data_IF_633454078379
#
_entry.id   IF_633454078379
#
_cell.length_a   1.000
_cell.length_b   1.000
_cell.length_c   1.000
_cell.angle_alpha   90.00
_cell.angle_beta   90.00
_cell.angle_gamma   90.00
#
_symmetry.space_group_name_H-M   'P 1'
#
loop_
_entity.id
_entity.type
_entity.pdbx_description
1 polymer ?
#
# COMPACT_ATOMS: atom_id res chain seq x y z
N UNK A 1 -20.87 -1.33 1.85
CA UNK A 1 -19.02 -1.06 1.90
C UNK A 1 -18.50 -0.12 0.34
N UNK A 2 -18.07 0.26 0.25
CA UNK A 2 -16.82 0.90 -1.10
C UNK A 2 -16.09 -0.18 -1.33
N UNK A 3 -16.32 -1.48 -1.08
CA UNK A 3 -15.63 -2.57 -0.83
C UNK A 3 -13.72 -2.52 -0.90
N UNK A 4 -13.39 -1.48 0.36
CA UNK A 4 -12.12 -0.80 0.58
C UNK A 4 -11.12 -2.53 1.04
N UNK A 5 -10.07 -2.55 0.44
CA UNK A 5 -8.70 -3.77 0.67
C UNK A 5 -8.82 -3.65 2.04
N UNK A 6 -8.42 -2.35 2.88
CA UNK A 6 -8.08 -2.62 4.18
C UNK A 6 -9.22 -1.80 4.92
N UNK A 7 -10.16 -2.62 5.24
CA UNK A 7 -11.03 -2.06 6.45
C UNK A 7 -10.70 -1.84 8.04
N UNK A 8 -10.26 -2.82 8.27
CA UNK A 8 -9.76 -3.79 9.20
C UNK A 8 -8.70 -2.82 9.74
N UNK A 9 -7.73 -1.71 9.23
CA UNK A 9 -7.21 -0.58 9.64
C UNK A 9 -8.11 0.11 10.69
N UNK A 10 -9.38 -0.05 9.95
CA UNK A 10 -10.36 1.38 11.29
C UNK A 10 -11.12 0.08 12.24
N UNK A 11 -10.71 -0.89 12.38
CA UNK A 11 -11.76 -1.82 13.62
C UNK A 11 -10.77 -1.39 14.78
N UNK A 12 -9.98 -0.71 14.97
CA UNK A 12 -9.28 -0.06 15.65
C UNK A 12 -10.18 0.80 16.66
N UNK A 13 -11.40 1.72 15.79
CA UNK A 13 -11.64 2.67 16.41
C UNK A 13 -13.26 1.67 16.97
N UNK A 14 -13.40 2.40 17.96
CA UNK A 14 -15.07 1.70 18.95
C UNK A 14 -15.70 1.90 17.60
N UNK A 15 -16.57 0.82 17.63
CA UNK A 15 -18.09 0.27 16.79
C UNK A 15 -17.74 0.52 15.33
N UNK A 16 -16.57 0.15 14.72
CA UNK A 16 -16.33 0.89 12.95
C UNK A 16 -16.27 -0.52 12.77
N UNK A 17 -16.01 -1.84 13.01
CA UNK A 17 -16.62 -3.39 12.52
C UNK A 17 -18.10 -3.73 12.56
N UNK A 18 -18.65 -2.85 13.47
CA UNK A 18 -19.86 -3.26 13.58
C UNK A 18 -20.98 -2.46 12.43
N UNK A 19 -20.30 -1.31 12.27
CA UNK A 19 -20.83 0.10 10.76
C UNK A 19 -20.67 -0.58 10.12
N UNK A 20 -19.12 -1.27 9.87
CA UNK A 20 -18.22 -2.09 8.56
C UNK A 20 -19.54 -3.39 7.96
N UNK A 21 -19.79 -4.14 9.06
CA UNK A 21 -20.64 -5.23 8.70
C UNK A 21 -22.15 -5.21 8.70
N UNK A 22 -22.61 -3.93 8.65
CA UNK A 22 -24.25 -4.23 8.96
C UNK A 22 -24.52 -4.54 10.25
N UNK A 23 -23.94 -4.45 11.35
CA UNK A 23 -24.66 -4.69 12.33
C UNK A 23 -25.46 -3.58 13.05
N UNK A 24 -24.99 -2.87 12.58
CA UNK A 24 -25.49 -1.30 13.04
C UNK A 24 -25.31 -0.52 11.62
N UNK A 25 -26.60 0.80 11.29
CA UNK A 25 -26.18 1.24 10.23
C UNK A 25 -26.43 3.00 10.56
N UNK A 26 -25.68 2.71 12.31
CA UNK A 26 -26.15 4.15 12.96
C UNK A 26 -24.60 4.55 12.82
N UNK A 27 -24.08 5.80 12.32
CA UNK A 27 -22.61 5.86 12.40
C UNK A 27 -22.36 7.01 13.13
N UNK A 28 -23.28 7.49 14.11
CA UNK A 28 -22.89 7.95 15.48
C UNK A 28 -22.18 7.22 16.73
N UNK A 29 -22.49 5.73 16.23
CA UNK A 29 -21.58 4.64 16.89
C UNK A 29 -20.26 4.42 16.58
N UNK A 30 -19.56 5.18 15.78
CA UNK A 30 -18.51 4.59 15.41
C UNK A 30 -17.58 6.03 16.17
N UNK A 31 -16.75 5.44 16.51
CA UNK A 31 -15.95 5.88 17.73
C UNK A 31 -14.49 7.20 17.58
N UNK A 32 -15.76 8.25 16.14
CA UNK A 32 -15.17 9.10 15.51
C UNK A 32 -15.85 10.28 15.56
N UNK A 33 -15.49 11.97 15.67
CA UNK A 33 -15.90 12.90 16.05
C UNK A 33 -15.41 13.57 15.85
N UNK A 34 -15.80 14.96 14.95
CA UNK A 34 -15.36 16.22 14.86
C UNK A 34 -16.37 16.97 15.99
N UNK A 35 -15.30 17.36 16.66
CA UNK A 35 -15.62 18.37 18.05
C UNK A 35 -15.79 19.84 17.45
N UNK A 36 -15.12 20.08 16.67
CA UNK A 36 -15.26 21.92 15.97
C UNK A 36 -14.10 21.64 15.05
N UNK A 37 -14.23 22.46 14.21
CA UNK A 37 -13.25 23.11 12.91
C UNK A 37 -12.11 22.12 12.65
N UNK A 38 -11.60 22.05 13.99
CA UNK A 38 -9.83 21.51 14.27
C UNK A 38 -9.34 20.86 15.04
N UNK A 39 -10.75 20.21 15.82
CA UNK A 39 -10.55 19.32 16.69
C UNK A 39 -11.19 17.69 15.84
N UNK A 40 -10.81 16.91 15.90
CA UNK A 40 -11.09 15.19 15.74
C UNK A 40 -10.70 14.32 16.76
N UNK A 41 -12.50 14.18 17.85
CA UNK A 41 -12.26 13.35 18.83
C UNK A 41 -11.99 11.44 18.26
N UNK A 42 -11.12 10.93 18.77
CA UNK A 42 -11.28 9.35 18.03
C UNK A 42 -11.08 8.38 19.35
N UNK A 43 -12.03 7.35 19.50
CA UNK A 43 -12.20 6.91 20.56
C UNK A 43 -12.19 5.29 19.97
N UNK A 44 -10.51 4.93 20.97
CA UNK A 44 -10.15 3.45 20.49
C UNK A 44 -11.15 2.24 21.01
N UNK A 45 -11.53 1.33 20.77
CA UNK A 45 -11.80 -0.39 20.77
C UNK A 45 -11.04 -0.44 22.40
N UNK A 46 -9.66 -0.73 22.03
CA UNK A 46 -9.28 -1.04 23.31
C UNK A 46 -7.74 0.01 23.30
N UNK A 47 -6.80 0.13 24.27
CA UNK A 47 -5.51 0.38 24.45
C UNK A 47 -4.87 -0.09 23.50
N UNK A 48 -4.31 0.92 22.19
CA UNK A 48 -3.41 0.88 21.18
C UNK A 48 -2.32 1.59 20.70
N UNK A 49 -1.35 0.99 21.25
CA UNK A 49 -0.14 2.20 21.18
C UNK A 49 0.49 2.37 20.07
N UNK A 50 0.43 1.50 19.11
CA UNK A 50 0.97 1.51 17.78
C UNK A 50 -0.58 2.58 16.73
N UNK A 51 -1.30 2.96 17.40
CA UNK A 51 -2.50 3.87 17.08
C UNK A 51 -1.74 4.87 15.58
N UNK A 52 -1.04 5.77 15.94
CA UNK A 52 -0.39 7.12 15.11
C UNK A 52 0.16 6.50 13.69
N UNK A 53 1.08 5.39 14.59
CA UNK A 53 1.65 4.52 13.26
C UNK A 53 0.63 4.31 12.28
N UNK A 54 -0.58 3.75 12.63
CA UNK A 54 -1.83 3.40 11.57
C UNK A 54 -2.42 4.56 10.99
N UNK A 55 -2.01 5.86 11.42
CA UNK A 55 -2.62 7.29 10.53
C UNK A 55 -1.55 7.35 9.26
N UNK A 56 -0.03 6.78 9.65
CA UNK A 56 0.44 6.35 8.23
C UNK A 56 0.21 5.89 6.94
N UNK A 57 -0.97 4.68 6.84
CA UNK A 57 -1.52 4.32 6.08
C UNK A 57 -2.63 4.76 5.30
N UNK A 58 -2.77 4.95 4.14
CA UNK A 58 -3.48 5.78 2.95
C UNK A 58 -4.54 5.41 3.52
N UNK A 59 -5.39 4.61 4.07
CA UNK A 59 -6.37 4.25 4.10
C UNK A 59 -7.45 5.39 4.99
N UNK A 60 -6.51 6.22 6.09
CA UNK A 60 -6.64 6.82 7.08
C UNK A 60 -6.64 8.62 6.41
N UNK A 61 -5.75 8.78 5.08
CA UNK A 61 -5.34 9.93 5.04
C UNK A 61 -7.38 10.43 4.70
N UNK A 62 -7.22 11.72 4.99
CA UNK A 62 -8.24 12.47 4.60
C UNK A 62 -8.49 12.90 3.24
N UNK A 63 -10.09 12.80 2.63
CA UNK A 63 -9.69 13.33 1.50
C UNK A 63 -10.76 14.59 1.76
N UNK A 64 -10.88 15.47 0.68
CA UNK A 64 -11.90 16.80 0.64
C UNK A 64 -12.99 16.55 0.40
N UNK A 65 -14.24 16.92 1.43
CA UNK A 65 -15.06 16.61 1.24
C UNK A 65 -15.95 16.75 0.21
N UNK A 66 -16.07 18.63 -0.04
CA UNK A 66 -17.12 19.05 -1.26
C UNK A 66 -16.01 18.94 -2.63
N UNK A 67 -15.24 18.53 -3.07
CA UNK A 67 -14.52 17.76 -4.04
C UNK A 67 -15.44 16.22 -4.24
N UNK A 68 -15.33 15.43 -3.56
CA UNK A 68 -15.77 14.37 -3.54
C UNK A 68 -17.51 14.25 -3.70
N UNK A 69 -18.56 15.25 -3.24
CA UNK A 69 -19.77 15.61 -2.98
C UNK A 69 -20.17 15.85 -4.09
N UNK A 70 -19.01 16.79 -5.35
CA UNK A 70 -19.16 17.87 -6.06
C UNK A 70 -19.13 16.68 -7.33
N UNK A 71 -18.83 15.70 -7.47
CA UNK A 71 -18.16 14.64 -8.82
C UNK A 71 -19.20 13.40 -8.16
N UNK A 72 -19.59 13.48 -7.18
CA UNK A 72 -20.51 11.87 -7.03
C UNK A 72 -20.73 11.67 -5.43
N UNK A 73 -21.18 11.29 -4.94
CA UNK A 73 -21.68 10.66 -3.61
C UNK A 73 -20.54 10.15 -3.20
N UNK A 74 -20.49 10.03 -1.00
CA UNK A 74 -19.58 9.84 -0.64
C UNK A 74 -19.35 7.87 -0.62
N UNK A 75 -20.30 6.98 -1.40
CA UNK A 75 -20.58 5.94 -1.39
C UNK A 75 -20.21 5.36 -2.84
N UNK A 76 -20.04 6.57 -4.21
CA UNK A 76 -19.31 6.06 -4.83
C UNK A 76 -17.98 5.67 -5.16
N UNK A 77 -17.96 4.84 -5.79
CA UNK A 77 -16.66 4.16 -6.42
C UNK A 77 -16.25 5.14 -7.64
N UNK A 78 -17.03 5.39 -8.32
CA UNK A 78 -16.57 5.82 -9.35
C UNK A 78 -16.63 6.91 -9.92
N UNK A 79 -16.58 8.02 -8.62
CA UNK A 79 -16.90 9.13 -8.41
C UNK A 79 -15.72 10.12 -9.56
N UNK A 80 -15.85 10.87 -10.44
CA UNK A 80 -14.77 11.35 -10.67
C UNK A 80 -14.13 12.76 -9.94
N UNK A 81 -14.19 12.66 -8.83
CA UNK A 81 -13.11 13.22 -8.17
C UNK A 81 -11.57 13.52 -8.30
N UNK A 82 -11.74 11.85 -8.81
CA UNK A 82 -9.80 11.64 -8.60
C UNK A 82 -9.29 11.79 -9.44
N UNK A 83 -10.16 12.33 -10.84
CA UNK A 83 -9.63 12.56 -12.21
C UNK A 83 -8.83 13.78 -12.50
N UNK A 84 -7.60 13.60 -13.12
CA UNK A 84 -7.26 15.45 -13.51
C UNK A 84 -7.84 16.06 -13.81
N UNK A 85 -7.37 17.49 -12.94
CA UNK A 85 -8.06 18.77 -13.01
C UNK A 85 -9.56 18.65 -11.66
N UNK A 86 -9.63 17.54 -11.57
CA UNK A 86 -10.65 17.66 -10.64
C UNK A 86 -10.09 17.18 -8.67
N UNK A 87 -9.33 16.72 -8.52
CA UNK A 87 -8.47 16.11 -7.97
C UNK A 87 -8.27 17.27 -6.68
N UNK A 88 -7.90 17.22 -5.49
CA UNK A 88 -7.65 17.99 -4.88
C UNK A 88 -6.95 17.04 -3.20
N UNK A 89 -6.07 17.74 -3.30
CA UNK A 89 -5.05 16.96 -1.93
C UNK A 89 -4.00 17.95 -1.24
N UNK A 90 -3.51 18.08 0.06
CA UNK A 90 -2.98 18.12 0.87
C UNK A 90 -1.31 18.26 0.39
N UNK A 91 -0.72 17.13 -0.78
CA UNK A 91 0.38 16.76 -0.43
C UNK A 91 1.16 17.66 -0.81
N UNK A 92 2.33 17.30 -1.15
CA UNK A 92 3.46 17.90 -1.79
C UNK A 92 3.65 17.47 -3.36
N UNK A 93 2.63 16.93 -3.86
CA UNK A 93 2.44 17.20 -5.67
C UNK A 93 0.82 16.74 -5.59
N UNK A 94 0.60 17.50 -6.81
CA UNK A 94 -0.63 17.49 -7.61
C UNK A 94 -0.80 16.87 -8.98
N UNK A 95 -1.87 15.88 -9.08
CA UNK A 95 -2.47 15.49 -9.98
C UNK A 95 -2.33 16.01 -11.23
N UNK A 96 -1.52 15.94 -12.26
CA UNK A 96 -1.24 16.63 -13.70
C UNK A 96 -2.31 16.24 -14.55
N UNK A 97 -1.51 14.75 -15.03
CA UNK A 97 -2.21 14.22 -15.78
C UNK A 97 -2.21 12.46 -15.53
N UNK A 98 -3.03 11.96 -16.19
CA UNK A 98 -3.44 10.18 -16.15
C UNK A 98 -3.71 9.52 -17.25
N UNK A 99 -2.79 9.18 -18.51
CA UNK A 99 -3.04 8.69 -18.88
C UNK A 99 -3.18 7.14 -18.99
N UNK A 100 -3.86 6.02 -19.08
CA UNK A 100 -4.27 5.36 -18.65
C UNK A 100 -3.33 4.29 -19.67
N UNK A 101 -2.86 3.55 -18.31
CA UNK A 101 -1.69 1.88 -19.61
C UNK A 101 -0.30 2.93 -19.70
N UNK A 102 -0.39 4.19 -19.80
CA UNK A 102 1.28 4.88 -20.38
C UNK A 102 1.67 5.65 -19.05
N UNK A 103 1.02 6.79 -18.95
CA UNK A 103 2.29 7.44 -17.27
C UNK A 103 1.15 8.13 -16.67
N UNK A 104 1.38 8.27 -15.55
CA UNK A 104 0.60 9.46 -14.51
C UNK A 104 1.92 10.21 -14.21
N UNK A 105 1.50 11.48 -14.21
CA UNK A 105 2.37 13.15 -13.92
C UNK A 105 1.54 13.82 -12.89
N UNK A 106 2.47 14.12 -11.60
CA UNK A 106 2.40 14.91 -11.00
C UNK A 106 2.98 15.63 -10.87
N UNK A 107 2.81 16.92 -10.30
CA UNK A 107 3.78 18.10 -10.50
C UNK A 107 3.80 19.03 -9.17
N UNK A 108 4.78 19.55 -8.62
CA UNK A 108 5.31 20.39 -7.24
C UNK A 108 3.52 21.25 -7.20
N UNK A 109 3.31 20.70 -5.94
CA UNK A 109 2.09 21.64 -5.29
C UNK A 109 2.40 22.90 -4.52
N UNK A 110 2.23 23.87 -5.05
CA UNK A 110 2.37 25.80 -4.31
C UNK A 110 2.09 25.82 -3.31
N UNK A 111 1.40 25.12 -2.82
CA UNK A 111 -0.21 24.92 -2.07
C UNK A 111 0.95 24.25 -0.97
N UNK A 112 1.16 23.20 -1.19
CA UNK A 112 1.67 22.42 0.22
C UNK A 112 2.46 23.21 1.44
N UNK A 113 2.46 22.83 2.52
CA UNK A 113 2.63 23.68 4.08
C UNK A 113 4.45 23.61 3.85
N UNK A 114 5.24 22.47 3.26
CA UNK A 114 6.30 22.98 3.07
C UNK A 114 6.93 22.68 2.13
N UNK A 115 6.21 23.23 0.96
CA UNK A 115 7.06 23.54 -0.18
C UNK A 115 8.38 23.71 -0.77
N UNK A 116 9.08 24.89 0.42
CA UNK A 116 9.82 24.95 0.22
C UNK A 116 11.17 23.90 0.02
N UNK A 117 10.84 22.97 1.01
CA UNK A 117 11.92 22.03 0.89
C UNK A 117 11.72 20.91 0.08
N UNK A 118 10.31 20.97 -1.03
CA UNK A 118 10.12 20.15 -2.23
C UNK A 118 10.69 20.32 -3.24
N UNK A 119 12.10 19.50 -3.36
CA UNK A 119 13.09 19.68 -4.70
C UNK A 119 12.68 19.39 -6.16
N UNK A 120 11.53 18.31 -6.38
CA UNK A 120 11.40 17.97 -7.67
C UNK A 120 9.89 18.80 -8.17
N UNK A 121 10.30 19.15 -9.51
CA UNK A 121 8.82 19.74 -10.14
C UNK A 121 8.04 19.04 -10.85
N UNK A 122 8.42 17.54 -11.01
CA UNK A 122 7.55 16.65 -11.47
C UNK A 122 8.12 15.06 -11.14
N UNK A 123 6.98 14.46 -10.96
CA UNK A 123 7.82 13.08 -10.98
C UNK A 123 6.04 12.31 -12.25
N UNK A 124 7.05 11.58 -13.13
CA UNK A 124 6.16 10.59 -14.51
C UNK A 124 6.53 9.12 -13.44
N UNK A 125 4.99 8.43 -13.70
CA UNK A 125 4.82 6.92 -13.16
C UNK A 125 4.62 6.70 -14.11
N UNK A 126 5.30 5.52 -14.63
CA UNK A 126 5.21 4.50 -15.69
C UNK A 126 4.51 3.27 -15.29
N UNK A 127 3.34 3.18 -16.04
CA UNK A 127 2.68 1.57 -15.06
C UNK A 127 2.91 0.15 -15.86
N UNK A 128 4.19 0.03 -15.45
CA UNK A 128 5.09 -0.85 -15.94
C UNK A 128 5.02 -2.54 -15.58
N UNK A 129 4.37 -3.81 -16.00
CA UNK A 129 3.90 -4.57 -15.76
C UNK A 129 4.91 -5.77 -15.46
N UNK A 130 6.17 -5.87 -16.54
CA UNK A 130 7.01 -6.53 -16.57
C UNK A 130 8.47 -6.36 -16.13
N UNK A 131 8.66 -6.55 -15.27
CA UNK A 131 9.62 -6.01 -14.18
C UNK A 131 10.92 -6.84 -14.99
N UNK A 132 11.59 -7.18 -16.02
CA UNK A 132 12.99 -7.45 -17.16
C UNK A 132 12.39 -6.16 -18.25
N UNK A 133 11.39 -5.59 -18.70
CA UNK A 133 10.99 -4.62 -18.69
C UNK A 133 11.35 -2.95 -18.27
N UNK A 134 11.01 -3.28 -16.85
CA UNK A 134 11.40 -2.08 -16.44
C UNK A 134 12.88 -1.97 -16.42
N UNK A 135 13.47 -3.09 -15.71
CA UNK A 135 14.90 -3.22 -15.73
C UNK A 135 16.10 -2.63 -17.17
N UNK A 136 15.05 -2.96 -17.95
CA UNK A 136 15.77 -2.55 -19.64
C UNK A 136 15.60 -1.11 -19.92
N UNK A 137 14.57 -0.34 -19.23
CA UNK A 137 14.29 1.09 -19.22
C UNK A 137 14.96 1.61 -18.37
N UNK A 138 15.44 1.47 -17.10
CA UNK A 138 16.48 1.72 -16.11
C UNK A 138 17.62 1.72 -16.72
N UNK A 139 18.51 0.98 -17.73
CA UNK A 139 19.67 0.88 -17.54
C UNK A 139 19.75 1.68 -19.23
N UNK A 140 18.35 1.69 -19.20
CA UNK A 140 18.38 3.02 -21.17
C UNK A 140 18.42 4.39 -20.78
N UNK A 141 18.45 4.68 -19.61
CA UNK A 141 18.18 5.80 -18.58
C UNK A 141 16.66 6.58 -18.68
N UNK A 142 15.78 5.53 -19.14
CA UNK A 142 14.70 5.83 -19.00
C UNK A 142 13.55 6.13 -17.87
N UNK A 143 13.67 5.57 -16.89
CA UNK A 143 13.58 5.93 -15.73
C UNK A 143 14.95 5.58 -14.73
N UNK A 144 14.34 6.84 -13.65
CA UNK A 144 15.36 6.78 -12.19
C UNK A 144 15.38 5.94 -10.97
N UNK A 145 14.28 5.30 -11.30
CA UNK A 145 14.20 4.31 -9.86
C UNK A 145 13.20 3.05 -10.47
N UNK A 146 13.53 1.73 -10.49
CA UNK A 146 12.42 0.72 -10.32
C UNK A 146 11.67 0.08 -9.07
N UNK A 147 10.25 -0.04 -9.00
CA UNK A 147 9.47 -0.65 -8.21
C UNK A 147 10.38 -2.28 -7.38
N UNK A 148 10.82 -2.82 -8.69
CA UNK A 148 11.54 -3.80 -8.42
C UNK A 148 12.83 -4.44 -9.29
N UNK A 149 13.76 -5.24 -8.99
CA UNK A 149 14.65 -5.98 -9.78
C UNK A 149 14.52 -7.34 -10.20
N UNK A 150 14.64 -7.47 -11.21
CA UNK A 150 14.42 -9.24 -11.53
C UNK A 150 15.18 -9.66 -10.46
N UNK A 151 14.87 -10.84 -10.11
CA UNK A 151 15.55 -11.98 -9.10
C UNK A 151 16.49 -12.32 -9.44
N UNK A 152 16.56 -12.92 -10.87
CA UNK A 152 18.14 -13.39 -11.79
C UNK A 152 19.52 -12.60 -11.76
N UNK A 153 19.36 -10.73 -11.95
CA UNK A 153 19.95 -9.89 -11.41
C UNK A 153 20.40 -9.77 -10.74
N UNK A 154 20.18 -10.02 -9.36
CA UNK A 154 20.18 -9.45 -8.12
C UNK A 154 21.54 -10.10 -8.14
N UNK A 155 21.88 -11.05 -8.04
CA UNK A 155 23.13 -11.74 -7.88
C UNK A 155 24.39 -10.78 -8.77
N UNK A 156 24.29 -10.74 -10.02
CA UNK A 156 24.94 -10.09 -11.12
C UNK A 156 25.03 -8.87 -9.88
N UNK A 157 23.95 -7.90 -9.81
CA UNK A 157 24.33 -6.45 -9.17
C UNK A 157 25.31 -6.82 -7.98
N UNK A 158 24.50 -7.44 -7.37
CA UNK A 158 25.80 -7.89 -6.11
C UNK A 158 27.29 -8.20 -6.02
N UNK A 159 27.40 -9.08 -7.19
CA UNK A 159 28.65 -9.43 -7.43
C UNK A 159 29.45 -8.00 -7.51
N UNK A 160 28.91 -7.19 -8.87
CA UNK A 160 29.21 -5.88 -9.85
C UNK A 160 29.64 -4.84 -8.25
N UNK A 161 28.95 -4.46 -7.11
CA UNK A 161 29.27 -4.02 -6.47
C UNK A 161 28.27 -2.23 -6.67
N UNK A 162 26.75 -2.57 -7.73
CA UNK A 162 26.51 -2.09 -8.54
C UNK A 162 25.76 -0.76 -7.29
N UNK A 163 26.17 0.71 -7.88
CA UNK A 163 25.91 1.49 -6.56
C UNK A 163 24.30 1.76 -6.93
N UNK A 164 23.85 1.92 -7.62
CA UNK A 164 22.15 1.67 -7.94
C UNK A 164 21.41 0.52 -7.18
N UNK A 165 21.98 -0.65 -6.88
CA UNK A 165 21.30 -1.49 -6.17
C UNK A 165 21.35 -0.60 -4.36
N UNK A 166 20.07 -0.70 -4.31
CA UNK A 166 19.65 -0.75 -3.03
C UNK A 166 18.71 -2.02 -2.35
N UNK A 167 19.18 -2.58 -1.03
CA UNK A 167 18.54 -3.75 -0.56
C UNK A 167 18.28 -2.70 1.16
N UNK A 168 17.01 -3.02 1.01
CA UNK A 168 16.37 -1.83 2.36
C UNK A 168 15.61 -3.54 2.84
N UNK A 169 15.70 -3.38 4.53
CA UNK A 169 14.78 -4.15 5.35
C UNK A 169 13.36 -3.80 5.19
N UNK A 170 12.49 -5.05 4.85
CA UNK A 170 11.32 -4.56 4.16
C UNK A 170 10.49 -5.61 5.40
N UNK A 171 9.46 -5.15 6.36
CA UNK A 171 8.58 -5.93 7.18
C UNK A 171 7.63 -6.45 6.79
N UNK A 172 7.88 -7.53 6.26
CA UNK A 172 6.74 -8.24 5.28
C UNK A 172 6.95 -9.93 4.88
N UNK A 173 6.10 -10.96 5.09
CA UNK A 173 6.56 -12.33 5.02
C UNK A 173 5.33 -12.26 3.30
N UNK A 174 6.18 -12.81 2.32
CA UNK A 174 5.72 -13.64 1.48
C UNK A 174 5.27 -15.56 2.05
N UNK A 175 3.75 -14.98 1.81
CA UNK A 175 3.35 -16.91 2.21
C UNK A 175 2.04 -17.25 0.94
N UNK A 176 2.19 -18.48 0.99
CA UNK A 176 0.90 -19.12 0.40
C UNK A 176 -0.27 -19.19 1.09
N UNK A 177 -1.60 -18.55 0.86
CA UNK A 177 -2.62 -18.81 1.06
C UNK A 177 -3.42 -20.28 0.77
N UNK A 178 -4.06 -20.87 1.43
CA UNK A 178 -4.57 -22.32 1.72
C UNK A 178 -5.90 -21.91 2.09
N UNK A 179 -6.94 -22.33 1.06
CA UNK A 179 -8.26 -22.57 1.25
C UNK A 179 -8.72 -23.44 2.14
N UNK A 180 -9.10 -23.47 3.02
CA UNK A 180 -9.52 -24.45 4.20
C UNK A 180 -10.48 -25.02 4.04
N UNK A 181 -11.83 -24.43 3.14
CA UNK A 181 -12.89 -25.09 2.86
C UNK A 181 -12.65 -25.86 1.43
N UNK A 182 -11.40 -26.14 0.87
CA UNK A 182 -11.08 -26.97 0.08
C UNK A 182 -11.28 -28.35 1.15
N UNK A 183 -12.06 -29.55 0.75
CA UNK A 183 -11.54 -30.56 1.45
C UNK A 183 -10.39 -31.65 1.42
N UNK A 184 -9.35 -31.28 0.69
CA UNK A 184 -8.30 -31.69 0.80
C UNK A 184 -7.08 -31.07 1.81
N UNK A 185 -7.64 -29.51 1.80
CA UNK A 185 -6.55 -28.15 2.45
C UNK A 185 -7.51 -28.23 3.85
N UNK A 186 -8.72 -28.82 4.18
CA UNK A 186 -8.97 -28.44 5.31
C UNK A 186 -8.28 -29.46 7.12
N UNK A 187 -7.89 -30.42 6.30
CA UNK A 187 -7.04 -31.03 6.84
C UNK A 187 -5.74 -30.73 7.48
N UNK A 188 -5.25 -30.45 9.08
CA UNK A 188 -3.78 -29.51 9.20
C UNK A 188 -3.22 -30.07 9.05
N UNK A 189 -2.87 -31.85 8.91
CA UNK A 189 -1.90 -32.31 8.60
C UNK A 189 -0.93 -32.56 7.11
N UNK A 190 -2.39 -32.10 6.13
CA UNK A 190 -1.98 -31.65 4.70
C UNK A 190 -0.96 -30.56 4.65
N UNK A 191 -1.76 -29.44 5.23
CA UNK A 191 -1.40 -28.08 5.08
C UNK A 191 0.03 -28.30 5.89
N UNK A 192 0.63 -28.96 6.89
CA UNK A 192 1.44 -29.30 7.50
C UNK A 192 2.79 -29.42 6.82
N UNK A 193 2.29 -30.91 5.74
CA UNK A 193 2.78 -31.61 4.99
C UNK A 193 3.71 -30.79 4.27
N UNK A 194 2.40 -30.03 3.35
CA UNK A 194 2.71 -29.11 2.13
C UNK A 194 3.96 -27.73 2.71
N UNK A 195 3.49 -27.45 4.08
CA UNK A 195 4.44 -26.46 4.51
C UNK A 195 5.98 -27.13 5.04
N UNK A 196 6.03 -28.24 5.28
CA UNK A 196 7.55 -29.11 5.60
C UNK A 196 8.19 -29.78 4.32
N UNK A 197 7.38 -29.45 3.29
CA UNK A 197 8.16 -29.94 2.25
C UNK A 197 8.60 -28.89 1.38
N UNK A 198 8.62 -27.55 1.87
CA UNK A 198 9.23 -26.76 1.00
C UNK A 198 10.65 -26.51 1.88
N UNK A 199 12.02 -26.51 0.97
CA UNK A 199 13.35 -26.02 2.19
C UNK A 199 13.04 -24.49 1.80
N UNK A 200 13.23 -23.63 2.70
CA UNK A 200 12.91 -22.33 2.83
C UNK A 200 14.38 -21.78 2.35
N UNK A 201 15.26 -22.56 3.24
CA UNK A 201 16.67 -21.69 3.11
C UNK A 201 17.01 -22.17 2.20
N UNK A 202 17.24 -23.07 1.13
CA UNK A 202 17.35 -23.69 -0.12
C UNK A 202 16.30 -22.75 -0.99
N UNK A 203 15.46 -22.46 -0.98
CA UNK A 203 14.43 -21.59 -1.61
C UNK A 203 15.30 -20.04 -1.96
N UNK A 204 15.28 -19.50 -0.93
CA UNK A 204 16.65 -18.02 -0.84
C UNK A 204 17.30 -18.42 -1.09
N UNK A 205 18.55 -19.25 -0.38
CA UNK A 205 19.60 -18.87 -1.24
C UNK A 205 20.15 -19.77 -2.38
N UNK A 206 19.10 -20.30 -3.11
CA UNK A 206 19.49 -20.71 -4.64
C UNK A 206 18.34 -20.25 -5.50
N UNK A 207 17.22 -19.73 -5.14
CA UNK A 207 16.01 -19.50 -6.26
C UNK A 207 16.29 -17.89 -6.57
N UNK A 208 15.94 -17.47 -4.85
CA UNK A 208 15.65 -15.59 -4.66
C UNK A 208 17.16 -14.78 -4.93
N UNK A 209 17.74 -15.57 -3.84
CA UNK A 209 18.99 -14.70 -4.23
C UNK A 209 19.53 -13.54 -3.78
N UNK A 210 18.37 -12.44 -2.85
CA UNK A 210 18.16 -11.29 -2.97
C UNK A 210 18.05 -10.61 -1.88
N UNK A 211 19.29 -11.01 -0.40
CA UNK A 211 19.05 -10.91 0.87
C UNK A 211 17.24 -11.18 1.14
N UNK A 212 16.71 -11.81 1.21
CA UNK A 212 16.17 -12.60 1.51
C UNK A 212 16.26 -13.80 3.11
N UNK A 213 15.53 -13.51 3.97
CA UNK A 213 15.86 -14.77 4.81
C UNK A 213 14.51 -15.45 4.85
N UNK A 214 14.80 -17.10 5.64
CA UNK A 214 14.13 -18.14 5.29
C UNK A 214 12.61 -17.16 6.58
N UNK A 215 11.40 -17.73 6.01
CA UNK A 215 10.22 -16.99 7.13
C UNK A 215 9.56 -18.47 7.63
N UNK A 216 9.84 -18.16 8.97
CA UNK A 216 9.33 -19.52 10.16
C UNK A 216 8.39 -19.29 10.84
N UNK A 217 7.69 -18.21 11.01
CA UNK A 217 6.66 -16.89 11.35
C UNK A 217 6.03 -16.15 9.90
N UNK A 218 4.49 -15.67 10.47
CA UNK A 218 4.11 -14.82 9.89
C UNK A 218 4.78 -13.29 9.68
N UNK A 219 4.98 -13.11 11.54
CA UNK A 219 5.39 -11.47 11.82
C UNK A 219 6.72 -11.99 11.35
N UNK A 220 7.70 -10.77 11.14
CA UNK A 220 9.11 -10.64 10.53
C UNK A 220 9.73 -10.76 11.81
N UNK A 221 11.32 -11.10 12.26
CA UNK A 221 11.64 -11.23 13.45
C UNK A 221 12.21 -9.65 13.32
#
# INVERSE_FOLDING_TARGET
>A
SLGSQYPDMLYYLEGAYEYHNGITDDFETVGIKALDSYTLKVNLKAPTPFFLGLLSHYSTWPVHKDTVLKFGTIDDRNGEWTRPGNFVCNGPFNLKSWELNNRIIVEKSPTYWDSSTVRLNEIHYYPVSNVMTEDRMFRAGQLHVTSSLPSQKCPIYLEENNPDLRIDPYMGTYFYRLNTNNPFLSDVKVRKALAYAIDRKLLVEKVIKCGQIPAYSFTPP
#
